data_IF_400221601604
#
_entry.id   IF_400221601604
#
_cell.length_a   1.000
_cell.length_b   1.000
_cell.length_c   1.000
_cell.angle_alpha   90.00
_cell.angle_beta   90.00
_cell.angle_gamma   90.00
#
_symmetry.space_group_name_H-M   'P 1'
#
loop_
_entity.id
_entity.type
_entity.pdbx_description
1 polymer ?
#
# COMPACT_ATOMS: atom_id res chain seq x y z
N UNK A 1 7.76 -13.65 -4.67
CA UNK A 1 6.68 -12.93 -3.81
C UNK A 1 6.61 -11.08 -4.23
N UNK A 2 5.86 -10.97 -4.51
CA UNK A 2 5.32 -9.44 -5.40
C UNK A 2 5.26 -9.30 -4.22
N UNK A 3 5.78 -7.16 -4.06
CA UNK A 3 6.04 -6.63 -3.18
C UNK A 3 4.64 -5.75 -3.31
N UNK A 4 3.73 -5.36 -2.54
CA UNK A 4 2.43 -4.68 -2.44
C UNK A 4 2.51 -3.61 -1.69
N UNK A 5 2.71 -2.01 -2.06
CA UNK A 5 2.17 -1.38 -1.71
C UNK A 5 0.97 -0.84 -1.48
N UNK A 6 0.18 -0.16 0.07
CA UNK A 6 -1.55 0.14 -0.24
C UNK A 6 -1.19 1.62 0.12
N UNK A 7 -2.01 2.66 -0.57
CA UNK A 7 -1.52 4.06 -0.40
C UNK A 7 -3.34 3.92 -0.25
N UNK A 8 -3.76 5.00 1.27
CA UNK A 8 -4.90 5.05 1.68
C UNK A 8 -4.89 5.79 2.93
N UNK A 9 -6.50 6.87 2.84
CA UNK A 9 -5.97 7.40 4.02
C UNK A 9 -6.97 7.02 5.23
N UNK A 10 -7.79 5.51 4.81
CA UNK A 10 -8.63 5.36 5.57
C UNK A 10 -8.09 4.18 6.19
N UNK A 11 -7.36 4.18 7.83
CA UNK A 11 -6.92 2.67 8.44
C UNK A 11 -7.20 1.65 8.33
N UNK A 12 -8.62 1.70 8.73
CA UNK A 12 -9.66 0.49 8.20
C UNK A 12 -9.26 0.01 7.01
N UNK A 13 -9.68 0.55 6.34
CA UNK A 13 -9.21 -0.01 4.84
C UNK A 13 -8.06 -0.73 4.77
N UNK A 14 -6.97 0.19 5.09
CA UNK A 14 -5.46 -0.60 4.81
C UNK A 14 -5.30 -2.17 5.64
N UNK A 15 -5.81 -2.11 6.36
CA UNK A 15 -5.80 -3.39 7.43
C UNK A 15 -6.80 -3.76 6.64
N UNK A 16 -7.44 -3.72 6.43
CA UNK A 16 -8.51 -5.27 5.09
C UNK A 16 -8.11 -5.72 4.27
N UNK A 17 -7.36 -4.81 3.41
CA UNK A 17 -6.30 -5.12 2.35
C UNK A 17 -5.03 -5.83 2.42
N UNK A 18 -4.29 -5.53 3.50
CA UNK A 18 -3.15 -5.64 4.11
C UNK A 18 -3.54 -7.36 4.52
N UNK A 19 -4.65 -7.63 5.47
CA UNK A 19 -5.20 -8.84 5.50
C UNK A 19 -5.73 -10.08 4.56
N UNK A 20 -5.77 -9.01 3.33
CA UNK A 20 -6.67 -10.03 2.08
C UNK A 20 -5.14 -10.50 1.53
N UNK A 21 -4.50 -9.73 1.11
CA UNK A 21 -2.75 -9.88 0.44
C UNK A 21 -2.23 -10.72 1.83
N UNK A 22 -1.98 -10.38 2.95
CA UNK A 22 -1.53 -11.89 3.47
C UNK A 22 -1.37 -13.50 3.45
N UNK A 23 -2.86 -13.34 3.03
CA UNK A 23 -3.40 -14.62 2.77
C UNK A 23 -2.93 -15.37 1.10
N UNK A 24 -2.48 -14.84 0.67
CA UNK A 24 -2.03 -14.62 -0.75
C UNK A 24 -0.78 -15.29 -0.79
N UNK A 25 -0.25 -16.65 -1.17
CA UNK A 25 1.16 -17.04 -1.10
C UNK A 25 2.25 -16.69 -2.01
N UNK A 26 1.80 -15.53 -3.00
CA UNK A 26 2.90 -15.06 -4.06
C UNK A 26 2.78 -13.58 -3.93
N UNK A 27 1.94 -12.80 -2.55
CA UNK A 27 2.08 -11.65 -2.19
C UNK A 27 2.48 -10.98 -1.18
N UNK A 28 3.06 -10.15 -0.78
CA UNK A 28 3.45 -9.63 0.72
C UNK A 28 3.55 -8.10 0.21
N UNK A 29 2.82 -7.49 1.79
CA UNK A 29 2.82 -6.18 2.04
C UNK A 29 3.83 -5.73 2.09
N UNK A 30 4.61 -4.28 1.61
CA UNK A 30 5.87 -4.45 1.60
C UNK A 30 5.77 -2.75 2.49
N UNK A 31 4.87 -2.13 2.62
CA UNK A 31 4.59 -0.49 3.12
C UNK A 31 3.10 0.02 3.02
N UNK A 32 2.77 1.03 3.83
CA UNK A 32 1.38 1.26 3.53
C UNK A 32 1.75 3.05 3.93
N UNK A 33 1.08 3.57 3.26
CA UNK A 33 1.19 5.42 3.31
C UNK A 33 -0.37 5.91 3.12
N UNK A 34 -0.72 6.87 3.69
CA UNK A 34 -1.76 7.65 4.06
C UNK A 34 -2.20 8.86 2.82
N UNK A 35 -0.79 9.84 2.37
CA UNK A 35 -0.40 9.99 1.45
C UNK A 35 -0.15 10.20 0.10
N UNK A 36 0.04 11.25 -0.77
CA UNK A 36 1.44 10.60 -1.49
C UNK A 36 2.55 11.72 -1.48
N UNK A 37 3.24 11.99 -0.35
CA UNK A 37 4.48 12.65 0.08
C UNK A 37 5.11 11.61 0.81
N UNK A 38 4.38 10.97 1.62
CA UNK A 38 4.08 9.17 2.59
C UNK A 38 4.58 7.82 1.49
N UNK A 39 3.95 8.13 0.31
CA UNK A 39 3.89 7.49 -0.66
C UNK A 39 4.88 7.26 -1.05
N UNK A 40 5.80 8.31 -1.63
CA UNK A 40 6.82 8.66 -2.80
C UNK A 40 8.28 7.83 -1.72
N UNK A 41 8.04 8.61 0.17
CA UNK A 41 8.49 7.96 0.50
C UNK A 41 9.18 6.04 1.02
N UNK A 42 7.89 5.43 0.94
CA UNK A 42 7.78 4.29 1.16
C UNK A 42 8.15 3.35 -0.12
N UNK A 43 7.54 4.00 -1.70
CA UNK A 43 8.17 3.38 -2.91
C UNK A 43 9.65 3.60 -2.58
N UNK A 44 10.70 4.81 -2.30
CA UNK A 44 11.78 4.80 -2.93
C UNK A 44 12.71 3.80 -1.88
N UNK A 45 11.98 3.34 -0.95
CA UNK A 45 12.39 2.33 0.80
C UNK A 45 12.12 1.75 0.19
N UNK A 46 11.51 0.76 0.07
CA UNK A 46 10.79 -0.68 -0.15
C UNK A 46 10.47 -1.04 -1.51
N UNK A 47 10.60 -0.11 -2.84
CA UNK A 47 10.53 -0.71 -4.35
C UNK A 47 10.25 -1.51 -4.24
N UNK A 48 8.24 -1.64 -4.32
CA UNK A 48 7.25 -2.21 -4.06
C UNK A 48 7.11 -3.04 -6.24
N UNK A 49 6.31 -3.69 -6.62
CA UNK A 49 6.01 -4.11 -7.75
C UNK A 49 5.02 -3.79 -8.11
N UNK A 50 4.18 -3.42 -7.16
CA UNK A 50 2.84 -3.07 -6.89
C UNK A 50 2.59 -2.17 -6.15
N UNK A 51 1.60 -0.83 -6.39
CA UNK A 51 0.48 -0.28 -5.86
C UNK A 51 -0.38 -0.12 -5.85
N UNK A 52 -1.37 -0.47 -4.51
CA UNK A 52 -2.95 -0.28 -4.72
C UNK A 52 -3.08 1.32 -4.34
N UNK A 53 -4.06 2.08 -5.07
CA UNK A 53 -4.32 3.26 -4.48
C UNK A 53 -5.23 3.62 -4.52
N UNK A 54 -6.24 4.36 -3.33
CA UNK A 54 -7.25 5.08 -3.54
C UNK A 54 -7.42 6.26 -4.26
N UNK A 55 -8.32 6.33 -5.44
CA UNK A 55 -8.33 6.89 -6.26
C UNK A 55 -9.56 8.51 -5.69
N UNK A 56 -10.11 8.08 -4.36
CA UNK A 56 -10.53 8.84 -3.75
C UNK A 56 -9.76 10.14 -2.52
N UNK A 57 -8.36 9.69 -2.71
CA UNK A 57 -7.03 10.40 -1.99
C UNK A 57 -6.94 11.60 -2.45
N UNK A 58 -7.82 12.51 -1.59
CA UNK A 58 -8.05 13.95 -2.14
C UNK A 58 -6.55 14.49 -2.36
N UNK A 59 -5.64 14.84 -2.13
CA UNK A 59 -4.41 15.34 -1.96
C UNK A 59 -3.39 14.37 -2.87
N UNK A 60 -2.75 14.58 -3.85
CA UNK A 60 -1.97 14.33 -4.53
C UNK A 60 -1.28 16.00 -5.33
#
# INVERSE_FOLDING_TARGET
MSKVMIVDDHPVTRDGLATRIAIESDLEVCGEAADVPEAIQVIDATQPDIAVVDISLETG
#
